data_IF_096446340947
#
_entry.id   IF_096446340947
#
_cell.length_a   1.000
_cell.length_b   1.000
_cell.length_c   1.000
_cell.angle_alpha   90.00
_cell.angle_beta   90.00
_cell.angle_gamma   90.00
#
_symmetry.space_group_name_H-M   'P 1'
#
loop_
_entity.id
_entity.type
_entity.pdbx_description
1 polymer ?
#
# COMPACT_ATOMS: atom_id res chain seq x y z
N UNK A 1 84.16 -3.15 0.32
CA UNK A 1 82.69 -2.76 0.58
C UNK A 1 83.21 -0.89 0.73
N UNK A 2 82.60 -0.38 0.21
CA UNK A 2 83.27 1.09 -0.23
C UNK A 2 81.86 1.68 0.62
N UNK A 3 82.31 2.56 1.48
CA UNK A 3 81.63 3.37 2.46
C UNK A 3 81.51 4.73 1.99
N UNK A 4 80.07 4.51 1.42
CA UNK A 4 79.73 6.23 0.74
C UNK A 4 79.83 7.67 1.73
N UNK A 5 80.82 8.33 1.38
CA UNK A 5 80.31 9.54 2.26
C UNK A 5 79.18 10.49 2.46
N UNK A 6 79.26 11.15 3.83
CA UNK A 6 77.71 11.96 4.15
C UNK A 6 77.39 12.73 3.34
N UNK A 7 78.15 13.08 2.39
CA UNK A 7 77.71 13.87 0.85
C UNK A 7 77.13 13.53 0.16
N UNK A 8 77.66 12.30 -0.44
CA UNK A 8 77.70 11.89 -1.79
C UNK A 8 75.71 11.05 -0.86
N UNK A 9 75.88 10.48 -0.20
CA UNK A 9 74.71 10.14 0.80
C UNK A 9 73.67 11.33 0.46
N UNK A 10 73.56 12.36 0.58
CA UNK A 10 72.76 13.57 0.57
C UNK A 10 72.40 14.32 -0.91
N UNK A 11 73.81 13.69 -1.54
CA UNK A 11 72.97 13.66 -3.44
C UNK A 11 72.59 12.83 -3.89
N UNK A 12 72.44 11.04 -3.41
CA UNK A 12 71.55 9.92 -3.86
C UNK A 12 70.24 10.43 -3.26
N UNK A 13 70.43 11.15 -1.74
CA UNK A 13 68.68 11.49 -1.51
C UNK A 13 68.32 12.47 -2.26
N UNK A 14 68.79 13.42 -3.08
CA UNK A 14 68.45 14.74 -3.28
C UNK A 14 67.96 14.27 -4.71
N UNK A 15 68.77 13.54 -5.29
CA UNK A 15 68.25 12.75 -6.68
C UNK A 15 67.15 11.25 -7.13
N UNK A 16 67.59 11.10 -5.64
CA UNK A 16 65.81 10.38 -5.61
C UNK A 16 64.53 11.07 -5.36
N UNK A 17 64.53 12.17 -4.64
CA UNK A 17 64.02 12.68 -4.73
C UNK A 17 63.25 13.72 -5.74
N UNK A 18 64.21 13.89 -6.64
CA UNK A 18 63.93 14.79 -8.20
C UNK A 18 63.39 13.39 -8.99
N UNK A 19 63.88 12.29 -8.95
CA UNK A 19 62.84 11.68 -9.82
C UNK A 19 61.66 10.73 -9.03
N UNK A 20 61.66 10.82 -8.03
CA UNK A 20 60.32 10.59 -7.62
C UNK A 20 59.11 11.39 -8.03
N UNK A 21 59.74 12.83 -7.95
CA UNK A 21 58.65 14.16 -8.50
C UNK A 21 58.50 13.98 -10.15
N UNK A 22 59.19 13.58 -10.52
CA UNK A 22 59.54 13.84 -11.91
C UNK A 22 58.42 12.68 -12.65
N UNK A 23 58.82 11.63 -11.56
CA UNK A 23 57.85 10.48 -12.18
C UNK A 23 56.24 10.38 -11.42
N UNK A 24 56.13 11.00 -10.48
CA UNK A 24 54.84 11.32 -9.96
C UNK A 24 54.00 12.59 -10.64
N UNK A 25 54.85 13.78 -11.52
CA UNK A 25 54.11 14.34 -12.10
C UNK A 25 53.44 14.03 -14.20
N UNK A 26 54.54 13.37 -14.09
CA UNK A 26 54.57 12.48 -15.79
C UNK A 26 53.08 11.54 -15.54
N UNK A 27 52.88 10.58 -14.24
CA UNK A 27 51.57 10.36 -14.27
C UNK A 27 50.29 10.13 -13.98
N UNK A 28 50.99 12.20 -13.22
CA UNK A 28 49.10 13.24 -13.07
C UNK A 28 48.96 13.94 -14.35
N UNK A 29 49.78 13.99 -15.76
CA UNK A 29 49.52 14.27 -16.60
C UNK A 29 48.94 13.44 -17.83
N UNK A 30 49.60 12.10 -17.79
CA UNK A 30 48.94 11.35 -18.21
C UNK A 30 47.24 10.46 -17.88
N UNK A 31 47.30 10.70 -16.97
CA UNK A 31 45.97 10.73 -16.07
C UNK A 31 44.46 11.41 -16.75
N UNK A 32 45.08 12.47 -16.89
CA UNK A 32 44.36 13.94 -16.93
C UNK A 32 43.83 13.61 -18.45
N UNK A 33 44.94 13.61 -19.12
CA UNK A 33 44.79 13.46 -20.55
C UNK A 33 43.94 12.26 -21.26
N UNK A 34 43.79 10.87 -20.00
CA UNK A 34 43.01 9.38 -20.49
C UNK A 34 41.82 10.15 -20.26
N UNK A 35 41.66 10.63 -19.24
CA UNK A 35 40.02 10.64 -18.58
C UNK A 35 39.68 11.45 -19.71
N UNK A 36 39.74 12.77 -20.22
CA UNK A 36 38.85 13.27 -21.32
C UNK A 36 39.09 12.41 -22.37
N UNK A 37 39.50 11.70 -22.57
CA UNK A 37 39.51 10.98 -24.08
C UNK A 37 38.74 9.54 -23.89
N UNK A 38 38.64 9.21 -22.67
CA UNK A 38 38.12 8.19 -22.81
C UNK A 38 36.38 8.90 -22.20
N UNK A 39 36.17 9.64 -21.94
CA UNK A 39 34.53 10.58 -21.66
C UNK A 39 34.27 10.80 -23.00
N UNK A 40 35.27 10.63 -23.84
CA UNK A 40 35.03 11.70 -25.05
C UNK A 40 34.21 10.29 -26.10
N UNK A 41 34.92 9.30 -25.92
CA UNK A 41 34.15 8.37 -26.60
C UNK A 41 32.77 7.33 -26.18
N UNK A 42 32.69 7.67 -25.26
CA UNK A 42 31.03 7.04 -24.52
C UNK A 42 29.98 7.76 -24.82
N UNK A 43 29.88 9.06 -25.73
CA UNK A 43 29.19 9.76 -26.16
C UNK A 43 28.91 10.02 -27.13
N UNK A 44 28.37 8.52 -28.15
CA UNK A 44 27.70 8.53 -29.63
C UNK A 44 26.63 7.18 -29.73
N UNK A 45 25.43 7.50 -29.86
CA UNK A 45 24.28 6.82 -28.94
C UNK A 45 24.02 6.34 -27.69
N UNK A 46 22.88 6.92 -27.22
CA UNK A 46 21.98 7.07 -27.99
C UNK A 46 20.89 8.63 -26.41
N UNK A 47 20.72 9.70 -27.70
CA UNK A 47 19.94 10.60 -27.10
C UNK A 47 18.91 9.87 -27.24
N UNK A 48 18.30 9.48 -26.43
CA UNK A 48 16.76 9.31 -25.97
C UNK A 48 16.34 9.96 -24.56
N UNK A 49 16.42 11.50 -24.93
CA UNK A 49 15.72 12.46 -24.41
C UNK A 49 14.58 12.72 -24.73
N UNK A 50 13.70 11.63 -25.00
CA UNK A 50 12.26 11.72 -24.73
C UNK A 50 11.62 11.11 -23.51
N UNK A 51 12.06 11.62 -22.62
CA UNK A 51 11.24 11.18 -21.41
C UNK A 51 9.92 11.45 -21.72
N UNK A 52 8.94 10.94 -22.70
CA UNK A 52 7.39 10.86 -23.37
C UNK A 52 6.81 11.34 -21.93
N UNK A 53 6.54 12.59 -21.56
CA UNK A 53 5.58 12.81 -20.72
C UNK A 53 4.54 11.93 -20.15
N UNK A 54 4.40 11.69 -18.82
CA UNK A 54 3.85 10.34 -18.34
C UNK A 54 2.79 10.36 -18.46
N UNK A 55 1.96 10.29 -19.20
CA UNK A 55 0.31 10.01 -20.26
C UNK A 55 -0.55 9.91 -18.27
N UNK A 56 -1.27 10.52 -17.75
CA UNK A 56 -1.83 10.78 -16.54
C UNK A 56 -2.59 10.27 -15.92
N UNK A 57 -3.61 10.50 -17.82
CA UNK A 57 -4.95 10.02 -17.75
C UNK A 57 -4.70 7.71 -17.81
N UNK A 58 -3.93 7.89 -18.78
CA UNK A 58 -3.20 6.75 -19.13
C UNK A 58 -3.55 5.54 -17.73
N UNK A 59 -2.47 6.59 -17.00
CA UNK A 59 -1.72 6.23 -15.33
C UNK A 59 -2.83 5.82 -14.79
N UNK A 60 -4.05 7.00 -14.78
CA UNK A 60 -5.31 6.93 -14.02
C UNK A 60 -6.05 5.85 -13.96
N UNK A 61 -6.52 5.31 -15.28
CA UNK A 61 -7.11 4.69 -15.46
C UNK A 61 -6.59 3.34 -15.07
N UNK A 62 -5.36 3.20 -14.89
CA UNK A 62 -4.67 1.36 -14.88
C UNK A 62 -4.64 1.32 -12.94
N UNK A 63 -4.64 2.52 -12.55
CA UNK A 63 -4.70 2.04 -10.86
C UNK A 63 -6.22 2.78 -10.76
N UNK A 64 -6.91 3.42 -11.34
CA UNK A 64 -8.57 3.21 -10.45
C UNK A 64 -9.29 3.62 -11.89
N UNK A 65 -9.72 2.11 -12.66
CA UNK A 65 -10.70 2.52 -14.04
C UNK A 65 -12.28 3.07 -13.75
N UNK A 66 -12.07 3.53 -14.49
CA UNK A 66 -13.77 4.41 -14.47
C UNK A 66 -14.78 3.23 -14.46
N UNK A 67 -14.74 2.04 -14.72
CA UNK A 67 -15.41 0.74 -15.08
C UNK A 67 -15.68 -0.06 -13.69
N UNK A 68 -14.70 0.12 -12.39
CA UNK A 68 -14.44 -0.80 -11.40
C UNK A 68 -13.60 -1.79 -11.83
N UNK A 69 -13.96 -2.70 -10.22
CA UNK A 69 -13.04 -3.76 -10.56
C UNK A 69 -14.24 -5.04 -10.20
N UNK A 70 -14.64 -6.34 -10.54
CA UNK A 70 -15.79 -7.23 -10.66
C UNK A 70 -14.68 -8.69 -10.21
N UNK A 71 -15.20 -9.08 -8.60
CA UNK A 71 -14.31 -9.88 -8.21
C UNK A 71 -15.28 -11.21 -8.05
N UNK A 72 -14.91 -12.33 -7.86
CA UNK A 72 -15.92 -13.92 -7.96
C UNK A 72 -15.08 -14.26 -6.28
N UNK A 73 -15.60 -13.40 -5.90
CA UNK A 73 -16.37 -13.14 -4.18
C UNK A 73 -16.96 -13.65 -3.92
N UNK A 74 -17.67 -14.65 -3.43
CA UNK A 74 -18.84 -14.94 -3.24
C UNK A 74 -19.50 -14.12 -1.62
N UNK A 75 -19.99 -13.08 -1.45
CA UNK A 75 -20.70 -12.64 -0.56
C UNK A 75 -21.54 -13.33 0.19
N UNK A 76 -22.41 -14.28 -0.58
CA UNK A 76 -23.50 -14.64 0.09
C UNK A 76 -24.46 -13.93 0.36
N UNK A 77 -24.82 -14.04 1.79
CA UNK A 77 -25.83 -13.47 2.52
C UNK A 77 -25.54 -13.18 3.63
N UNK A 78 -23.67 -12.60 3.27
CA UNK A 78 -23.45 -11.73 4.79
C UNK A 78 -23.81 -10.37 5.19
N UNK A 79 -24.65 -9.66 4.06
CA UNK A 79 -25.11 -8.64 4.51
C UNK A 79 -26.24 -8.54 5.36
N UNK A 80 -26.83 -9.52 5.00
CA UNK A 80 -28.49 -9.63 5.73
C UNK A 80 -27.62 -10.80 6.75
N UNK A 81 -26.83 -11.42 7.07
CA UNK A 81 -26.75 -11.79 8.73
C UNK A 81 -26.44 -10.53 9.64
N UNK A 82 -25.38 -9.64 8.95
CA UNK A 82 -24.71 -8.67 9.63
C UNK A 82 -25.72 -7.47 9.97
N UNK A 83 -27.23 -8.04 9.24
CA UNK A 83 -28.49 -6.57 9.67
C UNK A 83 -28.92 -7.44 10.93
N UNK A 84 -29.48 -8.53 10.64
CA UNK A 84 -30.27 -9.08 11.68
C UNK A 84 -29.63 -9.40 13.06
N UNK A 85 -28.14 -9.51 13.05
CA UNK A 85 -27.43 -9.41 14.18
C UNK A 85 -26.66 -8.29 14.77
N UNK A 86 -27.68 -6.96 13.92
CA UNK A 86 -27.29 -5.61 14.56
C UNK A 86 -25.84 -5.16 14.56
N UNK A 87 -24.89 -5.67 13.60
CA UNK A 87 -23.79 -5.68 12.91
C UNK A 87 -23.91 -4.36 12.59
N UNK A 88 -24.52 -4.19 11.31
CA UNK A 88 -25.34 -2.61 10.45
C UNK A 88 -26.51 -2.74 10.90
N UNK A 89 -26.73 -1.34 11.17
CA UNK A 89 -28.25 -0.65 10.89
C UNK A 89 -27.95 -0.16 9.58
N UNK A 90 -29.29 -0.49 9.01
CA UNK A 90 -29.21 -0.58 7.36
C UNK A 90 -29.80 1.24 7.28
N UNK A 91 -30.28 1.94 8.17
CA UNK A 91 -30.86 3.19 8.30
C UNK A 91 -29.47 3.99 8.53
N UNK A 92 -28.51 3.39 9.62
CA UNK A 92 -27.23 4.63 9.71
C UNK A 92 -26.27 4.23 9.03
N UNK A 93 -26.56 2.98 7.70
CA UNK A 93 -25.63 2.71 6.73
C UNK A 93 -25.76 3.73 5.40
N UNK A 94 -27.26 3.94 5.53
CA UNK A 94 -28.05 4.82 4.03
C UNK A 94 -27.32 6.04 4.38
N UNK A 95 -27.54 6.66 5.50
CA UNK A 95 -27.30 7.46 5.90
C UNK A 95 -25.92 8.02 5.24
N UNK A 96 -24.97 7.48 5.71
CA UNK A 96 -23.63 7.63 6.08
C UNK A 96 -23.24 7.64 4.39
N UNK A 97 -23.59 6.71 3.52
CA UNK A 97 -22.85 6.51 1.94
C UNK A 97 -24.31 7.13 1.53
N UNK A 98 -24.94 7.44 1.42
CA UNK A 98 -26.40 8.64 1.07
C UNK A 98 -26.77 9.62 1.38
N UNK A 99 -26.55 10.20 2.63
CA UNK A 99 -27.04 10.86 3.59
C UNK A 99 -28.67 10.73 3.38
N UNK A 100 -29.16 9.60 3.27
CA UNK A 100 -30.89 8.99 3.11
C UNK A 100 -30.89 8.04 3.97
N UNK A 101 -32.42 7.90 3.56
CA UNK A 101 -33.23 6.77 5.01
C UNK A 101 -33.05 5.58 4.50
N UNK A 102 -32.66 5.34 3.08
CA UNK A 102 -32.85 4.03 2.36
C UNK A 102 -31.85 3.62 1.82
N UNK A 103 -30.90 2.52 1.79
CA UNK A 103 -29.78 2.20 0.41
C UNK A 103 -30.08 2.29 -0.77
N UNK A 104 -29.21 2.96 -1.49
CA UNK A 104 -28.90 3.03 -3.03
C UNK A 104 -29.51 1.70 -3.62
N UNK A 105 -30.42 1.76 -4.63
CA UNK A 105 -30.56 0.38 -5.23
C UNK A 105 -29.32 -0.15 -6.09
N UNK A 106 -28.31 0.17 -5.71
CA UNK A 106 -26.87 0.07 -6.62
C UNK A 106 -26.43 -0.85 -5.39
N UNK A 107 -26.21 -0.68 -4.28
CA UNK A 107 -25.93 -1.67 -3.17
C UNK A 107 -26.65 -2.47 -2.24
N UNK A 108 -27.98 -1.85 -1.91
CA UNK A 108 -28.74 -3.37 -1.87
C UNK A 108 -28.94 -4.45 -1.81
N UNK A 109 -28.72 -4.85 -2.90
CA UNK A 109 -28.19 -6.13 -3.29
C UNK A 109 -27.57 -6.83 -2.54
N UNK A 110 -26.17 -6.10 -2.11
CA UNK A 110 -25.23 -6.70 -1.24
C UNK A 110 -25.80 -6.67 0.47
N UNK A 111 -26.89 -6.32 0.67
CA UNK A 111 -27.32 -6.18 1.96
C UNK A 111 -28.60 -7.17 2.30
N UNK A 112 -29.13 -7.46 1.35
CA UNK A 112 -30.44 -8.44 1.18
C UNK A 112 -30.75 -9.26 0.53
N UNK A 113 -29.37 -9.25 -0.35
CA UNK A 113 -29.59 -10.87 -1.60
C UNK A 113 -28.32 -11.98 -1.31
N UNK A 114 -28.60 -13.47 -2.30
CA UNK A 114 -26.85 -13.70 -2.03
C UNK A 114 -26.34 -13.67 -3.11
N UNK A 115 -25.11 -13.21 -2.95
CA UNK A 115 -24.55 -11.93 -3.87
C UNK A 115 -23.18 -13.21 -4.02
N UNK A 116 -22.92 -13.56 -5.52
CA UNK A 116 -21.85 -14.72 -5.94
C UNK A 116 -20.66 -13.44 -6.16
N UNK A 117 -20.42 -12.41 -6.43
CA UNK A 117 -19.74 -11.69 -6.96
C UNK A 117 -19.84 -10.26 -6.83
N UNK A 118 -18.59 -9.39 -6.21
CA UNK A 118 -18.41 -7.72 -5.43
C UNK A 118 -17.86 -7.35 -6.62
N UNK A 119 -18.20 -5.98 -6.64
CA UNK A 119 -17.86 -4.86 -7.87
C UNK A 119 -17.17 -3.41 -6.80
N UNK A 120 -16.09 -3.39 -7.39
CA UNK A 120 -15.46 -2.41 -6.43
C UNK A 120 -15.64 -1.21 -7.19
N UNK A 121 -16.14 0.26 -7.70
CA UNK A 121 -16.05 1.61 -8.42
C UNK A 121 -15.46 2.54 -7.35
N UNK A 122 -15.88 3.77 -8.08
CA UNK A 122 -16.07 5.01 -7.35
C UNK A 122 -17.18 5.43 -6.96
N UNK A 123 -18.60 4.46 -7.18
CA UNK A 123 -19.81 5.27 -6.88
C UNK A 123 -19.78 4.28 -5.23
N UNK A 124 -19.34 2.86 -5.14
CA UNK A 124 -19.64 2.42 -3.97
C UNK A 124 -18.30 2.06 -3.23
N UNK A 125 -17.32 2.73 -3.30
CA UNK A 125 -16.30 2.13 -2.14
C UNK A 125 -16.73 2.70 -0.98
N UNK A 126 -16.96 3.82 -0.59
CA UNK A 126 -17.45 4.39 1.02
C UNK A 126 -18.36 3.42 1.34
N UNK A 127 -19.39 2.49 0.65
CA UNK A 127 -20.19 1.54 0.92
C UNK A 127 -19.38 0.51 1.36
N UNK A 128 -18.28 -0.14 1.05
CA UNK A 128 -17.29 -1.17 1.13
C UNK A 128 -16.59 -0.75 1.79
N UNK A 129 -16.34 0.22 2.24
CA UNK A 129 -15.73 0.23 3.44
C UNK A 129 -16.03 0.23 4.91
N UNK A 130 -17.43 0.93 5.00
CA UNK A 130 -17.97 0.49 5.87
C UNK A 130 -18.50 -0.48 6.32
N UNK A 131 -19.17 -1.39 5.20
CA UNK A 131 -19.61 -2.71 5.51
C UNK A 131 -18.59 -3.86 5.75
N UNK A 132 -17.29 -3.76 5.06
CA UNK A 132 -16.26 -4.49 5.66
C UNK A 132 -15.70 -4.11 6.61
N UNK A 133 -16.02 -2.95 7.24
CA UNK A 133 -15.44 -2.81 8.38
C UNK A 133 -16.26 -3.12 9.43
N UNK A 134 -17.53 -3.01 9.47
CA UNK A 134 -18.48 -3.59 10.21
C UNK A 134 -18.20 -5.24 10.32
N UNK A 135 -17.96 -6.31 8.92
CA UNK A 135 -17.17 -7.77 8.94
C UNK A 135 -16.07 -7.80 9.35
N UNK A 136 -14.96 -6.88 9.29
CA UNK A 136 -14.09 -7.50 9.94
C UNK A 136 -13.85 -7.08 11.49
N UNK A 137 -14.84 -6.25 11.83
CA UNK A 137 -14.90 -5.72 13.59
C UNK A 137 -15.92 -7.15 14.19
N UNK A 138 -16.76 -7.58 13.51
CA UNK A 138 -17.86 -8.13 13.98
C UNK A 138 -17.13 -9.70 13.60
N UNK A 139 -16.93 -10.33 12.76
CA UNK A 139 -16.13 -11.37 12.59
C UNK A 139 -15.17 -11.72 14.09
N UNK A 140 -15.12 -13.27 14.16
CA UNK A 140 -14.24 -13.57 15.21
C UNK A 140 -12.65 -13.90 14.79
N UNK A 141 -11.90 -13.02 15.14
CA UNK A 141 -10.66 -13.79 14.60
C UNK A 141 -9.47 -13.56 15.62
N UNK A 142 -8.22 -14.70 16.11
CA UNK A 142 -7.38 -14.45 16.72
C UNK A 142 -6.77 -13.22 16.35
N UNK A 143 -6.38 -12.62 15.39
CA UNK A 143 -5.34 -11.39 14.83
C UNK A 143 -6.46 -10.37 15.78
N UNK A 144 -8.35 -9.99 16.02
CA UNK A 144 -8.78 -9.41 17.04
C UNK A 144 -8.29 -9.94 18.48
N UNK A 145 -8.86 -10.96 18.92
CA UNK A 145 -8.83 -11.93 20.38
C UNK A 145 -7.13 -11.58 20.82
N UNK A 146 -6.50 -11.68 20.16
CA UNK A 146 -4.99 -12.03 21.22
C UNK A 146 -3.70 -11.43 19.83
N UNK A 147 -4.16 -10.41 19.11
CA UNK A 147 -3.15 -9.63 18.54
C UNK A 147 -2.80 -7.92 19.15
N UNK A 148 -2.13 -7.09 18.26
CA UNK A 148 -1.69 -5.61 18.92
C UNK A 148 -2.66 -4.93 19.55
N UNK A 149 -4.04 -5.36 18.50
CA UNK A 149 -5.01 -4.34 19.36
C UNK A 149 -5.53 -4.81 20.82
N UNK A 150 -5.30 -5.77 21.37
CA UNK A 150 -5.32 -6.44 22.63
C UNK A 150 -4.28 -5.83 23.17
N UNK A 151 -2.92 -5.92 23.04
CA UNK A 151 -1.36 -6.75 23.54
C UNK A 151 -0.66 -4.84 23.55
N UNK A 152 -0.91 -4.28 22.81
CA UNK A 152 -0.59 -2.59 23.01
C UNK A 152 -0.95 -1.91 24.17
N UNK A 153 -2.21 -2.15 24.68
CA UNK A 153 -2.82 -1.47 25.17
C UNK A 153 -3.70 -2.32 26.33
N UNK A 154 -4.09 -3.01 26.31
CA UNK A 154 -4.89 -4.27 26.95
C UNK A 154 -6.29 -4.39 26.82
N UNK A 155 -6.70 -3.09 25.57
CA UNK A 155 -8.23 -2.88 25.57
C UNK A 155 -8.03 -2.41 24.01
N UNK A 156 -9.13 -3.33 23.38
CA UNK A 156 -9.66 -3.17 21.73
C UNK A 156 -10.61 -1.59 21.80
N UNK A 157 -11.07 -1.41 22.87
CA UNK A 157 -11.98 -0.33 22.75
C UNK A 157 -11.80 1.18 22.32
N UNK A 158 -10.16 1.37 22.14
CA UNK A 158 -10.11 2.97 21.93
C UNK A 158 -9.61 3.56 20.37
N UNK A 159 -9.80 2.26 19.64
CA UNK A 159 -9.19 2.25 18.32
C UNK A 159 -10.50 3.12 17.52
N UNK A 160 -9.49 3.50 16.24
CA UNK A 160 -10.75 3.95 15.44
C UNK A 160 -11.43 3.14 15.07
N UNK A 161 -10.79 1.53 14.79
CA UNK A 161 -11.99 1.24 14.36
C UNK A 161 -12.99 0.26 15.14
N UNK A 162 -12.76 0.68 16.17
CA UNK A 162 -13.86 0.48 17.50
C UNK A 162 -14.70 1.55 17.93
N UNK A 163 -13.86 2.09 18.59
CA UNK A 163 -14.56 3.46 19.06
C UNK A 163 -15.07 4.47 18.00
N UNK A 164 -14.84 4.36 16.87
CA UNK A 164 -15.23 5.33 15.71
C UNK A 164 -16.80 4.41 15.09
N UNK A 165 -16.70 3.19 15.72
CA UNK A 165 -17.69 2.35 14.76
C UNK A 165 -19.46 2.94 14.88
N UNK A 166 -20.17 3.80 14.54
CA UNK A 166 -21.48 4.04 14.97
C UNK A 166 -22.21 3.54 13.90
N UNK A 167 -22.04 3.03 12.69
CA UNK A 167 -23.33 2.08 11.88
C UNK A 167 -23.44 0.62 12.53
N UNK A 168 -23.49 0.34 13.87
CA UNK A 168 -24.02 -0.87 14.38
C UNK A 168 -25.65 -0.39 14.98
N UNK A 169 -26.36 -1.10 15.88
CA UNK A 169 -27.32 -1.27 16.48
C UNK A 169 -26.86 -1.33 17.91
N UNK A 170 -25.96 -1.90 18.44
CA UNK A 170 -25.29 -2.23 19.95
C UNK A 170 -24.30 -1.57 19.57
N UNK A 171 -23.12 -1.25 21.16
CA UNK A 171 -21.81 -0.46 21.24
C UNK A 171 -21.10 -1.73 20.75
N UNK A 172 -20.14 -1.11 20.12
CA UNK A 172 -18.69 -1.76 18.85
C UNK A 172 -18.37 -2.99 19.81
N UNK A 173 -17.57 -2.49 21.13
CA UNK A 173 -17.40 -4.08 21.85
C UNK A 173 -18.07 -4.81 22.19
N UNK A 174 -19.79 -4.77 21.91
CA UNK A 174 -20.56 -6.21 22.01
C UNK A 174 -20.41 -6.86 21.09
N UNK A 175 -20.36 -6.57 19.97
CA UNK A 175 -19.66 -7.02 18.59
C UNK A 175 -18.52 -7.64 18.09
N UNK A 176 -17.64 -6.67 18.84
CA UNK A 176 -16.28 -6.98 18.24
C UNK A 176 -15.85 -8.42 18.47
N UNK A 177 -15.21 -9.43 17.51
CA UNK A 177 -14.62 -10.64 17.29
C UNK A 177 -15.82 -11.97 18.05
N UNK A 178 -17.17 -11.54 17.88
CA UNK A 178 -17.83 -12.27 17.98
C UNK A 178 -18.62 -13.40 17.54
N UNK A 179 -18.77 -13.03 16.29
CA UNK A 179 -19.55 -13.80 15.04
C UNK A 179 -18.89 -14.63 14.37
N UNK A 180 -19.49 -16.15 13.99
CA UNK A 180 -18.36 -16.73 13.27
C UNK A 180 -19.28 -16.56 11.54
N UNK A 181 -19.14 -15.68 11.11
CA UNK A 181 -19.22 -15.11 9.57
C UNK A 181 -18.21 -16.32 8.70
N UNK A 182 -17.26 -15.97 9.16
CA UNK A 182 -16.24 -16.68 7.76
C UNK A 182 -15.07 -17.45 9.12
N UNK A 183 -15.35 -18.75 9.04
CA UNK A 183 -14.90 -20.05 9.64
C UNK A 183 -13.37 -20.49 8.74
N UNK A 184 -12.29 -19.98 9.79
CA UNK A 184 -10.98 -20.34 9.01
C UNK A 184 -10.50 -21.61 9.98
N UNK A 185 -10.07 -22.45 9.11
CA UNK A 185 -8.96 -23.51 9.56
C UNK A 185 -7.71 -22.96 10.18
N UNK A 186 -6.81 -23.65 10.26
CA UNK A 186 -5.12 -23.02 10.86
C UNK A 186 -4.59 -22.75 10.15
N UNK A 187 -4.70 -23.31 9.02
CA UNK A 187 -3.60 -23.02 7.63
C UNK A 187 -4.12 -21.66 6.96
N UNK A 188 -5.69 -21.71 7.23
CA UNK A 188 -5.98 -20.62 6.72
C UNK A 188 -5.85 -19.27 7.25
N UNK A 189 -5.81 -19.30 9.00
CA UNK A 189 -5.96 -18.01 9.51
C UNK A 189 -4.16 -17.94 9.63
N UNK A 190 -3.14 -18.31 8.90
CA UNK A 190 -2.00 -18.37 8.80
C UNK A 190 -1.40 -17.61 8.01
N UNK A 191 -2.39 -17.97 6.62
CA UNK A 191 -2.35 -17.16 5.49
C UNK A 191 -2.71 -15.82 5.64
N UNK A 192 -3.87 -15.74 6.31
CA UNK A 192 -4.45 -14.54 6.92
C UNK A 192 -3.44 -13.64 7.82
N UNK A 193 -3.21 -13.95 8.47
CA UNK A 193 -2.01 -13.69 9.10
C UNK A 193 -1.12 -12.50 8.38
N UNK A 194 -0.16 -14.10 7.59
CA UNK A 194 0.95 -13.32 6.85
C UNK A 194 0.46 -12.48 5.91
N UNK A 195 -0.79 -12.75 5.14
CA UNK A 195 -1.26 -11.21 4.44
C UNK A 195 -1.36 -10.34 5.50
N UNK A 196 -2.00 -9.97 6.38
CA UNK A 196 -2.92 -9.13 6.86
C UNK A 196 -1.51 -8.46 7.30
N UNK A 197 -0.19 -8.83 7.88
CA UNK A 197 0.95 -8.41 7.88
C UNK A 197 1.80 -7.64 7.29
N UNK A 198 1.73 -7.94 5.91
CA UNK A 198 2.43 -7.60 4.77
C UNK A 198 1.71 -5.97 4.23
N UNK A 199 0.06 -6.10 4.65
CA UNK A 199 -0.88 -5.02 3.73
C UNK A 199 -0.36 -3.42 4.97
N UNK A 200 -0.43 -2.56 4.42
CA UNK A 200 -0.32 -1.47 5.08
C UNK A 200 -1.71 -0.68 4.13
N UNK A 201 -1.69 0.39 4.71
CA UNK A 201 -2.76 1.80 4.28
C UNK A 201 -2.34 3.33 4.85
N UNK A 202 -2.53 3.98 4.03
CA UNK A 202 -1.73 5.48 4.10
C UNK A 202 -2.29 6.25 4.89
N UNK A 203 -3.09 6.54 5.80
CA UNK A 203 -3.91 6.44 6.56
C UNK A 203 -3.36 6.51 8.09
N UNK A 204 -2.46 5.55 8.37
CA UNK A 204 -1.59 5.25 9.62
C UNK A 204 -0.24 4.38 9.11
N UNK A 205 0.81 4.00 10.45
CA UNK A 205 1.49 3.35 10.46
C UNK A 205 1.58 1.99 10.93
N UNK A 206 0.06 0.94 11.32
CA UNK A 206 0.54 0.08 11.21
C UNK A 206 0.34 -1.11 10.00
N UNK A 207 0.42 -2.50 10.37
CA UNK A 207 0.13 -3.57 9.38
C UNK A 207 -1.64 -3.56 9.10
N UNK A 208 -2.13 -4.01 8.31
CA UNK A 208 -3.98 -4.86 8.65
C UNK A 208 -3.63 -5.77 9.61
N UNK A 209 -2.76 -6.71 10.29
CA UNK A 209 -2.24 -7.71 11.34
C UNK A 209 -2.81 -6.85 12.84
N UNK A 210 -2.27 -4.93 12.71
CA UNK A 210 -3.25 -4.32 13.78
C UNK A 210 -4.19 -3.03 12.99
N UNK A 211 -5.27 -3.83 12.75
CA UNK A 211 -6.49 -3.13 12.45
C UNK A 211 -7.22 -1.94 13.05
N UNK A 212 -6.11 -1.06 13.33
CA UNK A 212 -6.83 0.04 14.17
C UNK A 212 -7.52 1.04 14.12
N UNK A 213 -7.44 1.12 12.37
CA UNK A 213 -8.26 1.91 11.77
C UNK A 213 -9.80 1.14 11.04
N UNK A 214 -10.70 2.00 10.88
CA UNK A 214 -12.02 1.51 9.43
C UNK A 214 -11.44 0.24 8.56
N UNK A 215 -10.36 1.33 7.52
CA UNK A 215 -9.61 0.77 6.49
C UNK A 215 -8.80 -0.37 6.90
N UNK A 216 -8.08 -0.16 7.76
CA UNK A 216 -7.41 -1.79 7.98
C UNK A 216 -8.39 -2.86 8.80
N UNK A 217 -9.11 -2.70 9.65
CA UNK A 217 -10.23 -3.37 9.81
C UNK A 217 -11.12 -3.93 8.58
N UNK A 218 -11.84 -3.25 7.64
CA UNK A 218 -12.33 -3.39 6.74
C UNK A 218 -11.03 -4.34 5.43
N UNK A 219 -10.01 -4.05 5.60
CA UNK A 219 -9.33 -4.76 4.94
C UNK A 219 -9.40 -6.45 5.18
N UNK A 220 -8.90 -6.47 6.79
CA UNK A 220 -8.77 -7.32 7.06
C UNK A 220 -10.31 -8.60 7.16
N UNK A 221 -11.34 -7.93 7.06
CA UNK A 221 -12.55 -8.72 6.69
C UNK A 221 -12.52 -9.04 5.08
N UNK A 222 -11.97 -8.43 4.44
CA UNK A 222 -12.09 -8.64 3.29
C UNK A 222 -11.06 -10.09 2.78
N UNK A 223 -10.02 -10.15 3.34
CA UNK A 223 -8.91 -10.81 3.11
C UNK A 223 -9.51 -12.06 3.97
N UNK A 224 -10.07 -12.11 4.86
CA UNK A 224 -11.00 -13.42 5.90
C UNK A 224 -11.80 -13.76 4.74
N UNK A 225 -12.37 -13.03 4.24
CA UNK A 225 -13.70 -13.34 3.33
C UNK A 225 -12.80 -14.38 2.03
N UNK A 226 -11.97 -13.54 1.35
CA UNK A 226 -11.39 -14.49 0.13
C UNK A 226 -10.03 -15.90 0.39
N UNK A 227 -9.95 -15.72 1.46
CA UNK A 227 -8.66 -16.77 2.09
C UNK A 227 -9.76 -18.07 2.87
N UNK A 228 -10.74 -17.47 3.51
CA UNK A 228 -11.98 -18.57 3.76
C UNK A 228 -12.69 -19.73 2.14
N UNK A 229 -12.37 -18.91 1.19
CA UNK A 229 -12.98 -19.19 0.19
C UNK A 229 -11.67 -19.46 -0.83
N UNK A 230 -10.58 -19.69 -0.38
CA UNK A 230 -9.34 -20.38 -0.72
C UNK A 230 -9.03 -20.02 -2.35
N UNK A 231 -8.79 -18.50 -2.02
CA UNK A 231 -8.07 -17.49 -3.04
C UNK A 231 -6.53 -17.37 -3.10
N UNK A 232 -6.06 -17.14 -4.28
CA UNK A 232 -4.43 -17.26 -4.01
C UNK A 232 -4.16 -16.17 -3.34
N UNK A 233 -3.11 -16.13 -2.71
CA UNK A 233 -2.23 -15.11 -1.87
C UNK A 233 -2.22 -13.62 -2.87
N UNK A 234 -1.94 -14.01 -4.00
CA UNK A 234 -1.70 -12.74 -5.55
C UNK A 234 -3.23 -12.41 -5.61
N UNK A 235 -3.69 -12.97 -5.41
CA UNK A 235 -5.57 -12.81 -5.95
C UNK A 235 -5.53 -11.77 -5.09
N UNK A 236 -5.58 -12.41 -3.59
CA UNK A 236 -6.06 -11.35 -2.97
C UNK A 236 -5.51 -9.84 -1.93
N UNK A 237 -4.07 -9.71 -2.60
CA UNK A 237 -3.67 -8.69 -2.89
C UNK A 237 -4.09 -7.80 -3.96
N UNK A 238 -4.11 -8.27 -5.20
CA UNK A 238 -4.69 -7.81 -6.32
C UNK A 238 -6.24 -7.15 -5.80
N UNK A 239 -6.49 -7.84 -5.30
CA UNK A 239 -8.36 -7.19 -4.79
C UNK A 239 -7.97 -6.24 -3.39
N UNK A 240 -7.04 -6.49 -2.32
CA UNK A 240 -6.91 -5.64 -2.01
C UNK A 240 -6.53 -3.96 -1.95
N UNK A 241 -5.87 -4.12 -3.12
CA UNK A 241 -4.72 -2.95 -3.74
C UNK A 241 -6.02 -2.53 -4.51
N UNK A 242 -6.92 -3.19 -5.21
CA UNK A 242 -7.80 -2.80 -5.59
C UNK A 242 -8.82 -1.61 -4.96
N UNK A 243 -9.13 -1.99 -3.76
CA UNK A 243 -10.46 -1.65 -2.88
C UNK A 243 -9.58 -0.59 -2.39
N UNK A 244 -8.02 -0.84 -2.12
CA UNK A 244 -7.47 0.83 -1.23
C UNK A 244 -6.78 1.39 -2.19
N UNK A 245 -6.94 0.90 -3.94
CA UNK A 245 -7.04 2.48 -4.86
C UNK A 245 -7.85 3.16 -4.77
N UNK A 246 -9.47 2.51 -4.55
CA UNK A 246 -10.54 3.20 -4.67
C UNK A 246 -10.87 4.29 -3.26
N UNK A 247 -10.49 3.57 -2.08
CA UNK A 247 -10.18 4.22 -0.78
C UNK A 247 -8.85 5.00 -1.11
N UNK A 248 -8.25 5.25 -1.31
CA UNK A 248 -7.01 6.29 -1.51
C UNK A 248 -6.99 6.45 -2.45
N UNK A 249 -7.74 7.09 -3.57
CA UNK A 249 -7.24 8.02 -4.99
C UNK A 249 -5.92 8.28 -4.99
N UNK A 250 -6.11 9.48 -4.56
CA UNK A 250 -4.37 10.19 -4.72
C UNK A 250 -3.17 9.46 -4.18
N UNK A 251 -2.87 8.79 -3.23
CA UNK A 251 -2.45 7.89 -2.68
C UNK A 251 -1.80 6.75 -4.10
N UNK A 252 -3.17 5.61 -4.36
CA UNK A 252 -2.29 5.06 -5.38
C UNK A 252 -1.85 5.69 -6.81
N UNK A 253 -2.35 6.40 -7.07
CA UNK A 253 -1.89 7.22 -8.09
C UNK A 253 -0.63 7.71 -8.26
N UNK A 254 -0.12 8.32 -6.96
CA UNK A 254 1.04 9.11 -6.66
C UNK A 254 2.25 7.75 -6.52
N UNK A 255 1.79 6.97 -5.90
CA UNK A 255 2.87 5.53 -6.25
C UNK A 255 2.77 4.73 -7.35
N UNK A 256 1.69 5.16 -8.55
CA UNK A 256 2.16 4.35 -9.74
C UNK A 256 2.91 5.31 -10.37
N UNK A 257 3.14 6.68 -10.43
CA UNK A 257 3.83 7.42 -10.82
C UNK A 257 5.17 7.54 -10.54
N UNK A 258 5.23 7.26 -9.42
CA UNK A 258 6.51 6.97 -9.07
C UNK A 258 7.36 5.90 -9.39
N UNK A 259 6.86 4.71 -9.72
CA UNK A 259 7.07 3.70 -10.25
C UNK A 259 7.07 3.89 -11.73
N UNK A 260 6.49 4.22 -12.46
CA UNK A 260 6.31 4.73 -13.86
C UNK A 260 7.28 6.23 -14.06
N UNK A 261 7.94 6.79 -13.07
CA UNK A 261 8.62 7.85 -13.45
C UNK A 261 10.26 6.94 -13.36
N UNK A 262 10.56 6.11 -12.06
CA UNK A 262 11.37 4.73 -12.19
C UNK A 262 11.48 3.99 -13.42
N UNK A 263 10.67 4.31 -14.50
CA UNK A 263 10.54 3.24 -15.23
C UNK A 263 10.15 1.52 -15.00
N UNK A 264 9.59 1.86 -14.49
CA UNK A 264 8.96 0.11 -13.77
C UNK A 264 7.57 0.93 -14.23
N UNK A 265 7.29 -0.38 -15.19
CA UNK A 265 5.31 -0.91 -15.42
C UNK A 265 4.95 -1.22 -14.51
N UNK A 266 3.94 -0.04 -14.12
CA UNK A 266 3.17 -0.14 -12.66
C UNK A 266 2.27 -1.44 -12.11
N UNK A 267 1.61 -1.73 -13.42
CA UNK A 267 0.87 -2.89 -14.02
C UNK A 267 1.80 -4.17 -13.71
N UNK A 268 2.94 -4.67 -13.83
CA UNK A 268 3.70 -5.44 -13.58
C UNK A 268 4.43 -4.96 -11.92
N UNK A 269 4.24 -4.35 -10.97
CA UNK A 269 4.12 -4.24 -9.97
C UNK A 269 3.50 -5.24 -8.76
N UNK A 270 4.24 -6.19 -8.29
CA UNK A 270 3.65 -7.01 -7.55
C UNK A 270 2.64 -6.09 -6.45
N UNK A 271 1.50 -6.62 -6.32
CA UNK A 271 0.37 -5.59 -5.39
C UNK A 271 1.15 -5.97 -4.12
N UNK A 272 1.42 -7.03 -3.78
CA UNK A 272 2.11 -6.93 -2.27
C UNK A 272 2.88 -5.71 -1.74
N UNK A 273 4.11 -5.75 -3.10
CA UNK A 273 4.89 -4.43 -2.95
C UNK A 273 4.30 -3.38 -2.61
N UNK A 274 3.41 -2.86 -3.56
CA UNK A 274 2.59 -1.52 -3.46
C UNK A 274 1.93 -1.56 -2.22
N UNK A 275 1.40 -2.56 -1.38
CA UNK A 275 0.33 -2.61 -0.24
C UNK A 275 1.89 -2.53 0.75
N UNK A 276 2.93 -2.67 0.52
CA UNK A 276 4.02 -2.42 1.81
C UNK A 276 4.45 -1.76 2.12
N UNK A 277 4.76 -1.68 3.34
CA UNK A 277 5.16 -0.23 4.69
C UNK A 277 5.98 0.89 3.74
N UNK A 278 6.47 0.05 2.93
CA UNK A 278 7.57 1.11 2.51
C UNK A 278 6.69 1.75 1.13
N UNK A 279 5.09 1.56 0.94
CA UNK A 279 4.62 2.41 -0.21
C UNK A 279 3.60 2.82 0.40
N UNK A 280 2.33 1.89 1.06
CA UNK A 280 1.39 2.25 1.42
C UNK A 280 1.23 2.43 3.50
N UNK A 281 2.34 2.88 3.96
CA UNK A 281 2.33 3.07 5.27
C UNK A 281 2.16 4.77 5.29
N UNK A 282 1.11 5.26 6.13
CA UNK A 282 1.50 6.53 6.30
C UNK A 282 2.65 7.19 5.83
N UNK A 283 3.59 7.06 6.46
CA UNK A 283 5.05 7.32 6.78
C UNK A 283 5.76 7.42 5.18
N UNK A 284 5.38 5.72 4.58
CA UNK A 284 5.99 5.51 3.24
C UNK A 284 5.40 6.73 1.72
N UNK A 285 3.65 6.59 2.62
CA UNK A 285 3.43 7.89 1.46
C UNK A 285 3.96 8.77 1.87
N UNK A 286 3.68 9.16 2.86
CA UNK A 286 4.57 10.88 2.95
C UNK A 286 6.11 10.43 1.90
N UNK A 287 6.77 9.82 1.93
CA UNK A 287 7.99 9.60 1.55
C UNK A 287 7.92 9.59 -0.17
N UNK A 288 6.64 9.31 -0.61
CA UNK A 288 6.76 9.76 -1.95
C UNK A 288 6.16 10.53 -2.55
N UNK A 289 4.77 11.18 -1.81
CA UNK A 289 4.92 12.69 -1.88
C UNK A 289 5.56 13.45 -1.88
N UNK A 290 6.60 13.35 -1.32
CA UNK A 290 7.82 14.39 -1.04
C UNK A 290 8.78 14.31 -2.41
N UNK A 291 8.90 13.05 -2.90
CA UNK A 291 9.53 12.74 -4.09
C UNK A 291 8.81 12.85 -5.38
N UNK A 292 7.42 13.06 -5.35
CA UNK A 292 6.93 12.76 -6.54
C UNK A 292 6.01 14.24 -6.95
N UNK A 293 6.01 15.25 -5.91
CA UNK A 293 5.17 16.46 -5.77
C UNK A 293 3.80 16.66 -5.42
N UNK A 294 3.05 17.62 -6.05
CA UNK A 294 2.14 17.58 -6.23
C UNK A 294 1.13 17.54 -7.79
N UNK A 295 0.79 16.43 -7.90
CA UNK A 295 0.10 16.25 -9.16
C UNK A 295 -1.19 16.41 -9.34
N UNK A 296 -1.54 17.23 -10.47
CA UNK A 296 -2.73 17.64 -10.65
C UNK A 296 -3.57 16.23 -11.51
N UNK A 297 -4.14 15.14 -10.80
CA UNK A 297 -4.91 14.27 -11.52
C UNK A 297 -6.00 14.41 -12.56
N UNK A 298 -6.31 14.29 -13.21
CA UNK A 298 -7.04 14.34 -14.40
C UNK A 298 -8.74 14.00 -14.09
N UNK A 299 -8.93 13.33 -13.07
CA UNK A 299 -10.44 12.60 -12.89
C UNK A 299 -10.32 12.43 -11.56
N UNK A 300 -9.59 12.42 -10.71
CA UNK A 300 -9.81 12.91 -9.27
C UNK A 300 -10.72 13.59 -8.65
N UNK A 301 -11.92 13.06 -8.20
CA UNK A 301 -13.22 14.16 -7.43
C UNK A 301 -13.43 12.97 -6.25
N UNK A 302 -13.07 13.71 -5.27
CA UNK A 302 -13.83 12.87 -3.72
C UNK A 302 -13.18 11.65 -3.48
N UNK A 303 -11.74 11.59 -2.36
CA UNK A 303 -11.59 10.53 -1.99
C UNK A 303 -12.50 9.86 -0.91
N UNK A 304 -12.93 8.24 -0.78
CA UNK A 304 -13.45 8.24 0.45
C UNK A 304 -13.20 8.45 1.77
N UNK A 305 -14.23 8.88 2.46
CA UNK A 305 -14.32 9.40 3.69
C UNK A 305 -13.73 8.96 5.10
N UNK A 306 -12.42 9.05 5.68
CA UNK A 306 -11.80 8.17 6.71
C UNK A 306 -13.46 8.35 8.00
N UNK A 307 -14.70 8.87 7.77
CA UNK A 307 -15.64 8.86 8.98
C UNK A 307 -16.57 8.19 8.23
N UNK A 308 -17.68 7.43 9.11
CA UNK A 308 -18.75 7.04 8.64
C UNK A 308 -19.84 8.14 10.11
#
# INVERSE_FOLDING_TARGET
MAILSKKQKRKQKILFIFIALVFFFSGFLAGIASDKFLASKKSSSVTKNAQEAIDLATLQEAVIPQKGYKFKIAWGDLGKKMIDDGVIDEKKLAQAIAGADSLPPSVEKYMKGNVSEIEVNAENAQFWVDVLWGLGLANKNKILDEGPMITTNGSAANYASTGGYTLGKMDPMQIYSKFSYINLNDQQQKVVEAIADGVFRPCCGNSTAFPDCNHGMAALGLIELMVSQGKSKEEIYKTVLAFNSYWFPQTYLDVAYHFTKAGRDYAKVPASQILSKTFSSAMGYQAIRREVGQIAWPALKGAGSCGA
#
